data_IF_686228900947
#
_entry.id   IF_686228900947
#
_cell.length_a   1.000
_cell.length_b   1.000
_cell.length_c   1.000
_cell.angle_alpha   90.00
_cell.angle_beta   90.00
_cell.angle_gamma   90.00
#
_symmetry.space_group_name_H-M   'P 1'
#
loop_
_entity.id
_entity.type
_entity.pdbx_description
1 polymer ?
#
# COMPACT_ATOMS: atom_id res chain seq x y z
N UNK A 1 -10.70 17.66 -8.89
CA UNK A 1 -9.25 16.96 -8.48
C UNK A 1 -7.83 17.67 -8.70
N UNK A 2 -8.20 19.05 -8.44
CA UNK A 2 -6.65 20.31 -8.49
C UNK A 2 -6.41 20.06 -6.65
N UNK A 3 -6.97 20.07 -5.96
CA UNK A 3 -6.73 19.38 -4.10
C UNK A 3 -6.21 18.06 -4.22
N UNK A 4 -6.12 17.18 -5.47
CA UNK A 4 -5.83 15.58 -5.08
C UNK A 4 -4.72 15.24 -4.32
N UNK A 5 -3.11 15.63 -5.18
CA UNK A 5 -2.47 15.90 -4.81
C UNK A 5 -1.61 16.13 -3.41
N UNK A 6 -2.14 17.40 -2.72
CA UNK A 6 -1.69 17.81 -1.49
C UNK A 6 -2.45 16.70 -0.89
N UNK A 7 -3.56 16.60 -0.75
CA UNK A 7 -4.22 15.63 0.18
C UNK A 7 -3.91 14.27 0.00
N UNK A 8 -3.40 13.70 -1.08
CA UNK A 8 -2.88 12.40 -0.67
C UNK A 8 -1.38 12.51 -0.30
N UNK A 9 -0.66 13.59 -0.20
CA UNK A 9 0.84 14.00 0.50
C UNK A 9 0.46 13.76 1.89
N UNK A 10 -0.56 14.49 2.40
CA UNK A 10 -1.12 14.76 3.85
C UNK A 10 -1.63 13.24 4.44
N UNK A 11 -1.85 12.57 3.44
CA UNK A 11 -2.79 11.20 3.95
C UNK A 11 -1.80 10.18 4.32
N UNK A 12 -0.61 10.36 3.46
CA UNK A 12 0.88 10.08 3.27
C UNK A 12 1.75 9.89 4.48
N UNK A 13 1.93 11.33 4.75
CA UNK A 13 3.03 11.90 6.08
C UNK A 13 1.72 11.47 7.22
N UNK A 14 0.63 11.33 7.76
CA UNK A 14 -0.12 10.70 8.74
C UNK A 14 -0.16 9.42 8.81
N UNK A 15 -0.43 8.48 7.60
CA UNK A 15 -0.35 7.46 7.82
C UNK A 15 1.07 6.63 7.93
N UNK A 16 2.12 6.96 7.71
CA UNK A 16 3.94 7.23 7.84
C UNK A 16 3.80 7.09 9.03
N UNK A 17 3.37 8.60 9.71
CA UNK A 17 3.49 8.75 11.18
C UNK A 17 3.21 8.19 11.72
N UNK A 18 1.44 7.17 11.61
CA UNK A 18 1.12 6.18 12.29
C UNK A 18 2.06 4.67 12.53
N UNK A 19 2.18 4.43 11.51
CA UNK A 19 3.14 3.04 10.95
C UNK A 19 4.49 3.11 12.03
N UNK A 20 4.86 4.38 12.10
CA UNK A 20 6.44 4.80 12.66
C UNK A 20 5.93 4.40 14.53
N UNK A 21 4.74 4.42 14.64
CA UNK A 21 4.64 4.22 16.70
C UNK A 21 5.39 2.45 16.56
N UNK A 22 5.45 2.43 18.06
CA UNK A 22 5.48 0.90 18.17
C UNK A 22 5.06 1.04 20.05
N UNK A 23 3.76 0.06 19.96
CA UNK A 23 3.16 -0.88 19.21
C UNK A 23 2.18 -0.11 18.04
N UNK A 24 2.15 -0.77 17.03
CA UNK A 24 1.81 -0.12 16.20
C UNK A 24 0.22 0.29 16.52
N UNK A 25 -0.38 1.63 16.26
CA UNK A 25 -2.16 2.00 17.11
C UNK A 25 -3.03 1.37 15.89
N UNK A 26 -2.96 0.78 14.48
CA UNK A 26 -3.24 0.56 13.82
C UNK A 26 -3.24 -0.75 13.46
N UNK A 27 -4.25 -1.44 13.82
CA UNK A 27 -4.95 -2.86 13.86
C UNK A 27 -4.94 -3.55 12.46
N UNK A 28 -4.78 -4.80 12.42
CA UNK A 28 -4.11 -5.37 10.88
C UNK A 28 -5.87 -5.09 10.19
N UNK A 29 -7.05 -5.58 11.10
CA UNK A 29 -8.34 -5.09 10.52
C UNK A 29 -8.89 -4.03 9.56
N UNK A 30 -7.97 -3.09 10.05
CA UNK A 30 -7.86 -1.55 9.71
C UNK A 30 -6.99 -1.11 8.57
N UNK A 31 -5.77 -1.81 8.92
CA UNK A 31 -4.80 -1.79 7.50
C UNK A 31 -5.44 -2.56 6.43
N UNK A 32 -6.16 -4.48 6.53
CA UNK A 32 -7.10 -4.85 5.70
C UNK A 32 -7.97 -4.07 4.90
N UNK A 33 -9.07 -3.09 5.99
CA UNK A 33 -9.72 -2.57 5.11
C UNK A 33 -9.49 -1.26 4.49
N UNK A 34 -8.18 -0.76 5.05
CA UNK A 34 -7.81 0.48 4.29
C UNK A 34 -7.21 -0.14 2.48
N UNK A 35 -6.58 -1.37 2.77
CA UNK A 35 -6.31 -1.80 1.29
C UNK A 35 -7.52 -2.20 0.59
N UNK A 36 -8.59 -2.77 1.15
CA UNK A 36 -9.45 -3.52 0.27
C UNK A 36 -10.31 -1.65 -0.46
N UNK A 37 -10.58 -0.66 0.20
CA UNK A 37 -10.33 0.66 -0.20
C UNK A 37 -10.04 0.77 -1.42
N UNK A 38 -8.39 1.41 -1.35
CA UNK A 38 -7.57 1.04 -2.27
C UNK A 38 -7.91 0.05 -3.63
N UNK A 39 -8.17 -1.31 -3.49
CA UNK A 39 -8.33 -2.35 -4.59
C UNK A 39 -9.58 -1.72 -4.85
N UNK A 40 -10.67 -1.44 -3.86
CA UNK A 40 -12.21 -1.48 -5.22
C UNK A 40 -11.91 0.31 -5.54
N UNK A 41 -10.79 1.37 -4.86
CA UNK A 41 -10.82 2.38 -5.92
C UNK A 41 -9.83 2.10 -7.17
N UNK A 42 -9.15 1.37 -7.41
CA UNK A 42 -8.62 0.70 -8.48
C UNK A 42 -9.62 0.30 -9.45
N UNK A 43 -10.28 -0.47 -9.04
CA UNK A 43 -11.59 -1.46 -9.96
C UNK A 43 -12.16 -0.28 -10.82
N UNK A 44 -12.72 0.45 -9.33
CA UNK A 44 -13.69 1.38 -9.70
C UNK A 44 -13.64 2.33 -10.89
N UNK A 45 -12.94 2.85 -10.43
CA UNK A 45 -11.91 4.23 -11.57
C UNK A 45 -11.71 2.82 -13.24
N UNK A 46 -11.52 1.83 -13.34
CA UNK A 46 -11.18 1.37 -14.29
C UNK A 46 -11.80 1.70 -15.61
N UNK A 47 -11.48 1.79 -16.80
CA UNK A 47 -12.45 1.77 -18.15
C UNK A 47 -13.25 0.45 -18.00
N UNK A 48 -14.45 0.79 -17.93
CA UNK A 48 -15.68 0.00 -18.40
C UNK A 48 -15.73 -0.24 -19.93
N UNK A 49 -15.49 0.63 -20.96
CA UNK A 49 -15.41 0.41 -22.13
C UNK A 49 -14.67 -0.38 -22.84
N UNK A 50 -15.22 -1.50 -23.42
CA UNK A 50 -14.51 -2.62 -24.40
C UNK A 50 -13.81 -2.20 -25.57
N UNK A 51 -14.22 -1.44 -26.08
CA UNK A 51 -13.68 -0.45 -26.86
C UNK A 51 -11.92 -0.09 -27.03
N UNK A 52 -11.74 0.13 -26.01
CA UNK A 52 -10.48 0.62 -25.89
C UNK A 52 -9.44 -0.83 -25.69
N UNK A 53 -7.98 -0.76 -26.36
CA UNK A 53 -7.65 -1.98 -25.69
C UNK A 53 -7.03 -1.91 -24.21
N UNK A 54 -6.91 -3.63 -24.14
CA UNK A 54 -6.79 -4.07 -22.42
C UNK A 54 -5.84 -3.40 -22.29
N UNK A 55 -5.15 -2.83 -21.76
CA UNK A 55 -3.77 -1.50 -21.32
C UNK A 55 -4.43 -0.47 -21.55
N UNK A 56 -5.25 0.24 -21.56
CA UNK A 56 -5.66 1.43 -21.58
C UNK A 56 -6.03 1.68 -19.91
N UNK A 57 -5.78 2.30 -19.47
CA UNK A 57 -6.10 3.22 -17.75
C UNK A 57 -6.38 4.89 -18.30
N UNK A 58 -7.51 4.93 -17.14
CA UNK A 58 -7.60 6.18 -17.29
C UNK A 58 -6.80 6.82 -16.34
N UNK A 59 -7.21 7.97 -15.86
CA UNK A 59 -6.43 9.10 -14.91
C UNK A 59 -6.62 8.64 -13.53
N UNK A 60 -8.02 8.55 -13.06
CA UNK A 60 -8.52 8.34 -12.12
C UNK A 60 -7.33 6.93 -11.96
N UNK A 61 -7.71 5.89 -12.37
CA UNK A 61 -7.25 4.64 -12.14
C UNK A 61 -5.87 4.57 -11.68
N UNK A 62 -4.95 5.68 -12.81
CA UNK A 62 -3.54 5.66 -12.68
C UNK A 62 -3.24 6.22 -11.32
N UNK A 63 -3.85 7.32 -10.64
CA UNK A 63 -3.75 7.73 -9.46
C UNK A 63 -4.04 6.95 -8.49
N UNK A 64 -4.99 5.94 -8.30
CA UNK A 64 -5.78 4.94 -7.35
C UNK A 64 -4.68 4.13 -7.48
N UNK A 65 -3.77 3.82 -8.46
CA UNK A 65 -3.03 2.74 -8.38
C UNK A 65 -1.71 3.10 -7.88
N UNK A 66 -1.15 4.25 -8.14
CA UNK A 66 0.03 5.38 -7.52
C UNK A 66 -0.34 5.56 -6.14
N UNK A 67 -1.35 5.87 -5.70
CA UNK A 67 -1.73 5.90 -4.43
C UNK A 67 -1.70 4.94 -3.46
N UNK A 68 -1.98 3.77 -3.47
CA UNK A 68 -1.96 2.24 -3.35
C UNK A 68 -0.79 2.23 -3.23
N UNK A 69 -0.15 1.94 -4.54
CA UNK A 69 1.58 1.57 -4.29
C UNK A 69 2.61 1.90 -2.99
N UNK A 70 1.78 3.54 -3.05
CA UNK A 70 2.81 4.96 -2.40
C UNK A 70 2.46 4.39 -0.70
N UNK A 71 1.15 3.68 -0.58
CA UNK A 71 0.91 3.43 1.02
C UNK A 71 1.09 1.80 1.17
N UNK A 72 1.75 0.89 0.36
CA UNK A 72 1.99 -0.05 0.28
C UNK A 72 3.40 -0.22 0.57
N UNK A 73 3.87 1.17 0.14
CA UNK A 73 5.60 0.98 0.34
C UNK A 73 5.91 1.43 1.95
N UNK A 74 5.16 2.36 2.59
CA UNK A 74 5.03 2.14 3.80
C UNK A 74 5.13 1.40 4.97
N UNK A 75 4.02 0.48 4.49
CA UNK A 75 3.51 -0.62 5.52
C UNK A 75 5.20 -1.88 5.03
N UNK A 76 5.72 -1.91 3.62
CA UNK A 76 6.46 -2.59 3.69
C UNK A 76 7.89 -1.70 4.37
N UNK A 77 8.08 -0.86 3.99
CA UNK A 77 8.82 -0.28 4.84
C UNK A 77 8.99 -0.25 6.47
N UNK A 78 8.02 -0.28 7.11
CA UNK A 78 7.73 -0.50 8.59
C UNK A 78 8.08 -2.29 8.90
N UNK A 79 7.64 -3.01 7.70
CA UNK A 79 7.63 -4.35 7.92
C UNK A 79 8.92 -4.91 8.03
N UNK A 80 10.07 -4.28 7.03
CA UNK A 80 11.73 -4.32 6.92
C UNK A 80 11.87 -3.71 8.43
N UNK A 81 11.48 -2.26 8.49
CA UNK A 81 12.26 -1.98 9.85
C UNK A 81 12.38 -3.02 11.09
N UNK A 82 10.77 -3.35 11.51
CA UNK A 82 10.25 -4.46 12.10
C UNK A 82 11.13 -5.62 12.05
N UNK A 83 11.37 -6.01 11.10
CA UNK A 83 11.92 -7.30 11.18
C UNK A 83 13.67 -7.23 10.72
N UNK A 84 14.22 -6.06 10.82
CA UNK A 84 15.76 -6.26 11.01
C UNK A 84 16.02 -5.38 12.79
N UNK A 85 15.20 -5.25 13.26
CA UNK A 85 14.93 -5.01 14.77
C UNK A 85 14.92 -6.15 15.56
N UNK A 86 14.29 -7.04 15.03
CA UNK A 86 14.04 -8.64 15.62
C UNK A 86 15.09 -8.87 14.99
N UNK A 87 15.90 -8.88 14.15
CA UNK A 87 16.81 -10.00 13.84
C UNK A 87 18.36 -9.58 14.45
N UNK A 88 18.28 -7.97 14.96
CA UNK A 88 19.19 -8.04 15.82
C UNK A 88 19.32 -8.01 17.39
N UNK A 89 18.20 -8.51 17.92
CA UNK A 89 17.65 -9.05 19.18
C UNK A 89 17.94 -10.28 19.18
N UNK A 90 18.83 -10.90 20.24
CA UNK A 90 18.88 -12.22 20.69
C UNK A 90 18.36 -13.13 20.88
N UNK A 91 17.23 -12.27 21.76
CA UNK A 91 16.65 -12.83 22.34
C UNK A 91 15.09 -13.90 21.52
N UNK A 92 15.00 -13.07 20.25
CA UNK A 92 13.20 -12.96 20.01
C UNK A 92 13.15 -13.76 18.17
N UNK A 93 14.81 -14.43 17.98
CA UNK A 93 14.36 -14.63 16.61
C UNK A 93 13.83 -15.67 16.09
N UNK A 94 13.35 -16.73 17.05
CA UNK A 94 11.74 -17.48 16.90
C UNK A 94 10.56 -17.58 16.64
N UNK A 95 10.31 -15.88 17.13
CA UNK A 95 8.72 -15.78 16.96
C UNK A 95 8.50 -14.23 16.15
N UNK A 96 6.95 -14.31 15.67
CA UNK A 96 7.51 -12.78 14.79
C UNK A 96 6.95 -11.78 16.18
N UNK A 97 7.57 -11.05 15.90
CA UNK A 97 7.28 -9.71 16.70
C UNK A 97 5.82 -8.67 16.70
N UNK A 98 4.98 -8.34 17.58
CA UNK A 98 3.71 -8.07 17.37
C UNK A 98 3.63 -6.86 16.09
N UNK A 99 4.48 -6.07 16.28
CA UNK A 99 4.39 -4.99 15.26
C UNK A 99 4.24 -5.92 13.94
N UNK A 100 4.96 -6.58 13.59
CA UNK A 100 5.27 -7.18 12.36
C UNK A 100 3.89 -8.42 11.94
N UNK A 101 3.29 -8.62 13.08
CA UNK A 101 2.57 -9.75 13.00
C UNK A 101 0.55 -9.48 12.47
N UNK A 102 1.11 -7.60 12.92
CA UNK A 102 0.18 -6.81 12.78
C UNK A 102 -0.05 -6.39 10.96
N UNK A 103 0.94 -6.44 10.69
CA UNK A 103 1.03 -5.90 9.04
C UNK A 103 0.93 -7.21 8.17
N UNK A 104 1.79 -8.44 8.71
CA UNK A 104 1.79 -9.21 7.60
C UNK A 104 0.59 -9.99 7.31
N UNK A 105 -1.23 -9.78 7.44
CA UNK A 105 -2.14 -9.94 7.25
C UNK A 105 -2.48 -9.34 5.70
N UNK A 106 -2.34 -7.86 5.69
CA UNK A 106 -2.29 -6.71 4.98
C UNK A 106 -1.37 -7.26 3.78
N UNK A 107 -0.03 -7.26 4.34
CA UNK A 107 1.04 -7.67 2.94
C UNK A 107 0.76 -8.81 2.27
N UNK A 108 0.31 -9.80 2.84
CA UNK A 108 -0.77 -10.78 2.42
C UNK A 108 -1.48 -11.09 1.35
N UNK A 109 -2.38 -10.24 1.64
CA UNK A 109 -3.75 -9.54 1.14
C UNK A 109 -3.00 -9.26 -0.19
N UNK A 110 -2.44 -8.00 -0.03
CA UNK A 110 -2.22 -7.39 -0.86
C UNK A 110 -1.09 -8.01 -2.16
N UNK A 111 -0.13 -8.82 -1.70
CA UNK A 111 0.36 -9.77 -2.52
C UNK A 111 -0.55 -10.87 -3.51
N UNK A 112 -1.62 -10.99 -2.71
CA UNK A 112 -2.02 -12.02 -3.46
C UNK A 112 -3.23 -11.45 -4.84
N UNK A 113 -4.15 -10.29 -4.06
CA UNK A 113 -4.01 -9.25 -5.06
C UNK A 113 -3.59 -8.94 -6.17
N UNK A 114 -2.10 -8.22 -6.44
CA UNK A 114 -1.29 -7.96 -7.16
C UNK A 114 -0.71 -8.97 -7.60
N UNK A 115 -0.48 -10.53 -7.42
CA UNK A 115 -0.26 -11.26 -8.38
C UNK A 115 -1.83 -11.50 -9.46
N UNK A 116 -2.87 -11.71 -9.24
CA UNK A 116 -3.75 -11.65 -9.69
C UNK A 116 -4.31 -10.47 -10.74
N UNK A 117 -3.98 -9.33 -10.78
CA UNK A 117 -3.76 -7.82 -11.47
C UNK A 117 -2.73 -7.41 -11.87
N UNK A 118 -1.74 -8.52 -12.88
CA UNK A 118 -0.46 -8.16 -13.25
C UNK A 118 -0.40 -7.30 -13.99
N UNK A 119 -1.23 -6.73 -14.91
CA UNK A 119 -1.23 -5.97 -16.18
C UNK A 119 -1.55 -4.68 -15.38
N UNK A 120 -1.66 -4.56 -13.94
CA UNK A 120 -1.51 -2.94 -12.96
C UNK A 120 0.04 -2.73 -13.30
N UNK A 121 0.12 -3.61 -12.84
CA UNK A 121 1.80 -3.28 -12.31
C UNK A 121 3.19 -3.58 -13.79
N UNK A 122 2.48 -4.22 -14.48
CA UNK A 122 3.69 -4.69 -15.99
C UNK A 122 2.59 -4.48 -17.15
N UNK A 123 3.04 -3.31 -17.60
CA UNK A 123 5.00 -2.61 -17.42
C UNK A 123 4.58 -1.37 -16.25
N UNK A 124 5.51 -1.36 -15.32
CA UNK A 124 4.96 -0.75 -14.02
C UNK A 124 4.27 0.82 -14.55
N UNK A 125 3.49 1.17 -13.21
CA UNK A 125 2.52 2.86 -13.54
C UNK A 125 4.32 3.49 -13.63
N UNK A 126 3.48 5.13 -14.48
CA UNK A 126 4.17 6.02 -14.27
C UNK A 126 4.65 6.40 -12.99
N UNK A 127 5.60 7.08 -12.63
CA UNK A 127 6.11 7.70 -10.70
C UNK A 127 5.33 8.50 -10.88
N UNK A 128 5.01 8.12 -9.48
CA UNK A 128 4.26 9.34 -9.11
C UNK A 128 4.68 10.88 -8.23
N UNK A 129 3.78 11.67 -8.31
CA UNK A 129 4.66 13.26 -7.95
C UNK A 129 4.63 12.79 -6.15
N UNK A 130 4.12 12.30 -5.61
CA UNK A 130 3.90 11.99 -4.19
C UNK A 130 4.93 12.18 -3.62
N UNK A 131 5.18 12.88 -2.34
CA UNK A 131 6.18 12.72 -1.97
C UNK A 131 6.38 12.06 -0.36
N UNK A 132 6.68 11.30 -0.98
CA UNK A 132 7.09 9.69 0.42
C UNK A 132 8.27 10.14 0.75
N UNK A 133 8.56 10.96 2.18
CA UNK A 133 9.13 11.33 3.28
C UNK A 133 8.99 10.47 4.50
#
# INVERSE_FOLDING_TARGET
MESFVPVVNQMLAEFHSLLRRSPIPVMSQRLSQLLAINMFAVFHTSLKDTTFGQNCRSLLQEQAIQVTLAMMSLILECAINSLKAQTQSETSRDTIGDDLAELLPTIKLWTDWMSCQKQLWCPPPPSSDFKIE
#
